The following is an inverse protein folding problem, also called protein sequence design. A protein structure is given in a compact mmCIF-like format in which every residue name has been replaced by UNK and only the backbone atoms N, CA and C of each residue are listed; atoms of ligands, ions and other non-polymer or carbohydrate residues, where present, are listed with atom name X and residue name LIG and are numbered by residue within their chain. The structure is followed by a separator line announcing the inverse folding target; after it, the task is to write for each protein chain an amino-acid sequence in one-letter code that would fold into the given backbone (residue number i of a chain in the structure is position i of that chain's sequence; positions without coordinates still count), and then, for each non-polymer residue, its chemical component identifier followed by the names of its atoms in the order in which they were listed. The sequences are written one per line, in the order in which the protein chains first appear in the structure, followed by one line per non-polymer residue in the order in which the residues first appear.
data_IF_645459671638
#
_entry.id   IF_645459671638
#
_cell.length_a   1.000
_cell.length_b   1.000
_cell.length_c   1.000
_cell.angle_alpha   90.00
_cell.angle_beta   90.00
_cell.angle_gamma   90.00
#
_symmetry.space_group_name_H-M   'P 1'
#
loop_
_entity.id
_entity.type
_entity.pdbx_description
1 polymer ?
#
# COMPACT_ATOMS: atom_id res chain seq x y z
N UNK A 1 6.24 -25.34 -29.09
CA UNK A 1 5.61 -23.65 -29.47
C UNK A 1 5.54 -23.18 -27.75
N UNK A 2 6.18 -22.21 -27.59
CA UNK A 2 7.11 -21.09 -26.72
C UNK A 2 5.88 -20.93 -25.07
N UNK A 3 6.37 -21.41 -23.74
CA UNK A 3 5.89 -20.55 -23.21
C UNK A 3 6.90 -20.72 -21.72
N UNK A 4 8.43 -19.77 -22.40
CA UNK A 4 9.15 -19.18 -21.78
C UNK A 4 9.33 -17.82 -21.25
N UNK A 5 8.12 -17.27 -21.42
CA UNK A 5 7.74 -15.41 -21.80
C UNK A 5 7.37 -15.02 -19.79
N UNK A 6 6.96 -15.92 -19.01
CA UNK A 6 6.94 -15.86 -17.48
C UNK A 6 7.41 -15.12 -16.57
N UNK A 7 9.02 -15.81 -16.53
CA UNK A 7 10.46 -15.74 -15.73
C UNK A 7 10.75 -14.55 -16.02
N UNK A 8 11.48 -14.48 -17.38
CA UNK A 8 12.17 -13.18 -17.21
C UNK A 8 11.28 -12.35 -17.59
N UNK A 9 10.10 -11.98 -17.80
CA UNK A 9 9.11 -11.09 -17.50
C UNK A 9 8.53 -10.42 -16.11
N UNK A 10 8.38 -11.94 -15.33
CA UNK A 10 8.66 -11.19 -13.27
C UNK A 10 9.98 -10.82 -12.77
N UNK A 11 10.92 -11.77 -13.63
CA UNK A 11 12.73 -11.31 -13.01
C UNK A 11 12.60 -9.48 -13.26
N UNK A 12 12.22 -8.91 -14.67
CA UNK A 12 12.54 -7.95 -14.72
C UNK A 12 11.67 -6.79 -14.17
N UNK A 13 10.13 -6.97 -13.47
CA UNK A 13 9.49 -6.44 -13.12
C UNK A 13 9.68 -6.34 -11.20
N UNK A 14 10.58 -7.50 -10.53
CA UNK A 14 10.97 -7.29 -9.67
C UNK A 14 12.25 -6.67 -9.49
N UNK A 15 13.06 -6.63 -10.38
CA UNK A 15 14.34 -5.95 -10.33
C UNK A 15 13.90 -4.24 -10.79
N UNK A 16 12.48 -4.09 -11.33
CA UNK A 16 12.47 -2.63 -11.65
C UNK A 16 11.58 -2.13 -10.33
N UNK A 17 10.84 -3.13 -9.27
CA UNK A 17 10.67 -2.41 -8.29
C UNK A 17 11.73 -2.45 -7.20
N UNK A 18 12.39 -3.46 -6.93
CA UNK A 18 13.71 -2.91 -6.26
C UNK A 18 14.45 -1.41 -6.45
N UNK A 19 14.80 -1.03 -7.59
CA UNK A 19 15.31 -0.22 -8.13
C UNK A 19 14.34 1.33 -8.01
N UNK A 20 12.68 1.10 -7.85
CA UNK A 20 11.73 2.16 -7.59
C UNK A 20 12.22 2.20 -6.00
N UNK A 21 11.55 1.02 -5.50
CA UNK A 21 12.10 1.24 -3.63
C UNK A 21 13.79 1.61 -3.13
N UNK A 22 14.86 1.47 -3.76
CA UNK A 22 16.08 1.55 -3.94
C UNK A 22 15.94 3.26 -4.19
N UNK A 23 15.40 3.98 -5.02
CA UNK A 23 15.43 5.28 -5.33
C UNK A 23 14.40 6.03 -4.40
N UNK A 24 13.51 5.33 -3.21
CA UNK A 24 12.28 5.74 -2.55
C UNK A 24 13.88 6.09 -1.14
N UNK A 25 14.74 5.94 -1.03
CA UNK A 25 15.52 6.33 -0.33
C UNK A 25 15.98 7.35 0.36
N UNK A 26 15.86 8.32 -0.98
CA UNK A 26 16.64 9.48 -1.24
C UNK A 26 16.20 10.73 -0.43
N UNK A 27 14.60 11.09 -0.79
CA UNK A 27 14.18 12.33 -0.42
C UNK A 27 12.55 12.33 0.27
N UNK A 28 12.59 11.88 1.71
CA UNK A 28 10.89 12.25 2.14
C UNK A 28 10.85 13.17 2.82
N UNK A 29 9.66 13.59 2.32
CA UNK A 29 8.62 14.64 2.66
C UNK A 29 7.57 14.44 3.39
N UNK A 30 7.43 15.43 4.39
CA UNK A 30 6.45 15.57 5.70
C UNK A 30 4.97 14.83 4.65
N UNK A 31 4.30 14.49 4.78
CA UNK A 31 3.23 14.04 4.20
C UNK A 31 1.89 13.98 5.45
N UNK A 32 0.39 13.24 5.09
CA UNK A 32 -1.02 13.81 6.24
C UNK A 32 -0.95 12.22 5.94
N UNK A 33 -1.69 12.34 7.19
CA UNK A 33 -1.85 10.58 7.77
C UNK A 33 -3.24 10.44 7.44
N UNK A 34 -3.47 9.16 6.97
CA UNK A 34 -4.89 8.56 6.22
C UNK A 34 -4.34 7.20 7.28
N UNK A 35 -5.68 6.93 8.22
CA UNK A 35 -5.76 6.60 9.11
C UNK A 35 -6.17 4.81 8.27
N UNK A 36 -6.79 5.04 7.05
CA UNK A 36 -7.70 3.96 6.29
C UNK A 36 -5.95 3.11 5.71
N UNK A 37 -5.00 3.20 5.85
CA UNK A 37 -4.29 2.55 5.20
C UNK A 37 -3.47 1.51 6.38
N UNK A 38 -3.55 1.83 7.74
CA UNK A 38 -3.34 1.06 8.74
C UNK A 38 -4.78 -0.13 9.07
N UNK A 39 -5.55 0.24 7.53
CA UNK A 39 -6.42 -0.95 7.60
C UNK A 39 -5.96 -2.38 8.07
N UNK A 40 -6.68 -3.61 8.66
CA UNK A 40 -6.05 -4.60 8.65
C UNK A 40 -6.43 -5.44 6.85
N UNK A 41 -7.60 -4.54 5.78
CA UNK A 41 -8.08 -5.10 4.75
C UNK A 41 -7.59 -4.21 3.65
N UNK A 42 -6.78 -3.37 4.20
CA UNK A 42 -5.90 -2.11 3.45
C UNK A 42 -5.39 -3.06 2.26
N UNK A 43 -5.09 -4.08 1.80
CA UNK A 43 -4.83 -4.70 0.13
C UNK A 43 -5.93 -4.68 -0.64
N UNK A 44 -7.18 -5.73 0.13
CA UNK A 44 -8.13 -5.17 -0.42
C UNK A 44 -8.84 -3.97 -1.05
N UNK A 45 -9.25 -2.99 0.02
CA UNK A 45 -9.50 -1.65 -0.23
C UNK A 45 -9.08 -1.11 -1.26
N UNK A 46 -7.30 -0.87 -1.24
CA UNK A 46 -6.37 -0.06 -2.38
C UNK A 46 -7.08 -1.10 -4.18
N UNK A 47 -6.91 -2.45 -3.54
CA UNK A 47 -7.09 -3.22 -5.28
C UNK A 47 -8.30 -2.70 -5.73
N UNK A 48 -9.59 -2.57 -4.72
CA UNK A 48 -10.95 -2.01 -5.10
C UNK A 48 -10.63 -1.46 -6.19
N UNK A 49 -9.52 0.03 -6.59
CA UNK A 49 -9.31 0.78 -6.72
C UNK A 49 -8.27 1.05 -7.59
N UNK A 50 -7.27 0.56 -7.05
CA UNK A 50 -6.00 0.24 -7.93
C UNK A 50 -5.53 -0.92 -8.39
N UNK A 51 -5.75 -1.58 -8.99
CA UNK A 51 -5.53 -3.18 -8.92
C UNK A 51 -4.41 -3.68 -9.62
N UNK A 52 -3.70 -2.87 -10.14
CA UNK A 52 -2.18 -2.14 -10.58
C UNK A 52 -1.19 -2.26 -9.57
N UNK A 53 -1.77 -1.70 -8.40
CA UNK A 53 -0.69 -0.97 -7.23
C UNK A 53 -0.75 -2.32 -6.32
N UNK A 54 0.58 -2.80 -6.36
CA UNK A 54 1.28 -4.01 -5.46
C UNK A 54 1.09 -3.11 -3.83
N UNK A 55 0.75 -3.82 -2.24
CA UNK A 55 1.26 -2.59 -1.75
C UNK A 55 1.91 -3.73 -0.62
N UNK A 56 2.94 -3.43 0.29
CA UNK A 56 3.85 -4.26 0.84
C UNK A 56 3.77 -3.65 2.52
N UNK A 57 3.88 -3.75 3.73
CA UNK A 57 3.86 -3.40 4.37
C UNK A 57 5.08 -4.45 5.51
N UNK A 58 5.71 -3.26 5.91
CA UNK A 58 6.50 -3.80 6.87
C UNK A 58 7.19 -2.60 8.32
N UNK A 59 6.93 -3.43 9.34
CA UNK A 59 7.36 -2.95 10.68
C UNK A 59 8.89 -2.60 11.02
N UNK A 60 9.88 -1.69 10.66
CA UNK A 60 11.00 -1.43 10.38
C UNK A 60 11.42 -1.34 12.43
N UNK A 61 10.85 -0.88 13.03
CA UNK A 61 11.53 -0.86 14.46
C UNK A 61 10.27 -0.18 15.31
N UNK A 62 9.74 -0.12 16.78
CA UNK A 62 8.91 -0.05 17.57
C UNK A 62 8.72 1.54 16.91
N UNK A 63 7.00 1.12 16.74
CA UNK A 63 6.40 2.69 16.41
C UNK A 63 7.02 3.35 15.28
N UNK A 64 7.78 2.42 14.24
CA UNK A 64 8.10 2.75 12.62
C UNK A 64 7.45 1.74 11.98
N UNK A 65 6.31 1.81 11.35
CA UNK A 65 5.96 1.40 10.13
C UNK A 65 5.92 1.87 8.67
N UNK A 66 6.75 1.03 7.72
CA UNK A 66 6.96 1.46 6.03
C UNK A 66 5.88 0.62 5.19
N UNK A 67 5.28 1.50 4.57
CA UNK A 67 3.99 1.70 3.37
C UNK A 67 5.24 1.55 1.97
N UNK A 68 4.73 0.37 1.20
CA UNK A 68 5.60 0.44 -0.32
C UNK A 68 4.29 0.42 -1.02
N UNK A 69 4.33 0.95 -1.91
CA UNK A 69 2.60 1.21 -3.10
C UNK A 69 4.04 1.11 -4.76
N UNK A 70 3.35 0.21 -5.34
CA UNK A 70 4.39 0.22 -6.45
C UNK A 70 3.33 -0.20 -7.69
N UNK A 71 3.26 0.56 -8.69
CA UNK A 71 2.59 0.14 -10.38
C UNK A 71 3.76 -0.01 -10.99
N UNK A 72 3.75 -0.69 -10.81
CA UNK A 72 5.31 -1.73 -11.86
C UNK A 72 4.71 -0.97 -13.62
N UNK A 73 3.29 -1.56 -13.68
CA UNK A 73 3.00 -1.13 -15.22
C UNK A 73 3.34 0.52 -15.38
N UNK A 74 2.67 1.42 -14.60
CA UNK A 74 3.14 3.00 -14.77
C UNK A 74 4.47 3.43 -14.52
N UNK A 75 5.78 2.37 -13.93
CA UNK A 75 7.04 2.63 -13.68
C UNK A 75 6.84 4.19 -12.20
N UNK A 76 5.67 3.57 -11.27
CA UNK A 76 5.20 4.79 -10.37
C UNK A 76 5.74 3.79 -8.91
N UNK A 77 6.03 4.66 -7.93
CA UNK A 77 6.15 4.42 -6.85
C UNK A 77 6.46 4.81 -5.60
N UNK A 78 5.78 4.83 -4.48
CA UNK A 78 5.36 5.66 -3.16
C UNK A 78 5.98 4.94 -1.90
N UNK A 79 7.19 5.19 -1.43
CA UNK A 79 7.25 4.75 -0.29
C UNK A 79 6.71 5.49 0.97
N UNK A 80 5.64 5.28 1.93
CA UNK A 80 5.24 5.95 3.21
C UNK A 80 6.33 5.55 4.52
N UNK A 81 6.51 6.28 5.13
CA UNK A 81 7.02 5.89 6.78
C UNK A 81 5.99 6.71 8.09
N UNK A 82 5.36 5.70 8.20
CA UNK A 82 4.64 6.25 9.56
C UNK A 82 5.22 5.81 10.85
N UNK A 83 5.37 7.23 11.52
CA UNK A 83 6.41 7.31 13.32
C UNK A 83 5.13 7.35 13.70
N UNK A 84 4.98 6.73 15.02
CA UNK A 84 4.44 7.41 16.01
C UNK A 84 5.26 8.11 16.97
N UNK A 85 4.58 9.46 17.55
CA UNK A 85 5.40 10.05 18.39
C UNK A 85 4.61 10.25 19.57
N UNK A 86 5.35 9.19 20.69
CA UNK A 86 4.98 8.79 21.41
C UNK A 86 4.55 10.13 22.65
N UNK A 87 5.13 11.15 22.50
CA UNK A 87 5.29 12.65 23.79
C UNK A 87 3.65 13.33 22.79
N UNK A 88 3.40 13.55 21.79
CA UNK A 88 2.68 14.10 20.95
C UNK A 88 1.21 13.03 20.62
N UNK A 89 1.58 11.68 20.93
CA UNK A 89 1.05 11.11 20.81
C UNK A 89 -0.02 11.17 19.08
N UNK A 90 0.79 11.56 18.43
CA UNK A 90 0.55 12.02 16.96
C UNK A 90 1.48 10.78 16.45
N UNK A 91 0.55 10.52 15.04
CA UNK A 91 0.98 9.90 13.73
C UNK A 91 2.04 11.16 12.98
N UNK A 92 3.13 10.79 13.00
CA UNK A 92 4.02 11.49 11.73
C UNK A 92 4.18 10.63 10.66
N UNK A 93 3.91 11.57 9.09
CA UNK A 93 3.97 10.32 8.14
C UNK A 93 4.82 11.37 7.37
N UNK A 94 5.75 10.57 6.36
CA UNK A 94 6.80 11.00 5.68
C UNK A 94 6.53 10.07 4.38
N UNK A 95 6.80 11.07 3.35
CA UNK A 95 6.64 10.08 1.72
C UNK A 95 7.60 10.38 0.63
N UNK A 96 7.93 9.23 -0.16
CA UNK A 96 9.11 8.95 -0.83
C UNK A 96 8.09 9.26 -2.29
N UNK A 97 8.03 9.86 -3.77
CA UNK A 97 7.42 9.25 -4.79
C UNK A 97 8.61 8.94 -6.05
N UNK A 98 8.03 7.97 -6.66
CA UNK A 98 9.29 8.19 -7.64
C UNK A 98 8.26 7.89 -9.04
N UNK A 99 8.43 8.36 -10.84
CA UNK A 99 8.21 8.03 -11.81
C UNK A 99 7.17 9.33 -11.69
N UNK A 100 6.18 8.74 -12.23
CA UNK A 100 4.82 9.92 -12.80
C UNK A 100 4.01 10.50 -11.16
N UNK A 101 4.33 12.08 -10.79
CA UNK A 101 3.42 12.33 -10.02
C UNK A 101 2.09 12.06 -9.74
N UNK A 102 1.51 11.95 -8.65
CA UNK A 102 0.54 11.92 -7.63
C UNK A 102 -0.08 10.52 -7.57
N UNK A 103 0.45 9.38 -7.23
CA UNK A 103 -0.08 8.39 -6.95
C UNK A 103 -0.14 8.52 -5.21
N UNK A 104 0.63 8.75 -4.43
CA UNK A 104 0.52 9.14 -2.81
C UNK A 104 -1.07 10.15 -2.93
N UNK A 105 -0.74 10.88 -3.49
CA UNK A 105 -2.04 12.19 -3.73
C UNK A 105 -3.51 11.45 -4.17
N UNK A 106 -3.53 10.42 -5.25
CA UNK A 106 -4.80 9.52 -5.44
C UNK A 106 -5.36 8.47 -4.20
N UNK A 107 -3.99 7.74 -3.85
CA UNK A 107 -4.21 7.17 -2.84
C UNK A 107 -5.07 7.85 -1.53
N UNK A 108 -4.64 8.66 -0.85
CA UNK A 108 -4.92 9.94 -0.09
C UNK A 108 -6.42 10.39 -0.20
N UNK A 109 -6.49 10.48 -1.64
CA UNK A 109 -7.83 10.82 -2.01
C UNK A 109 -9.14 9.58 -1.92
N UNK A 110 -8.40 8.46 -2.03
CA UNK A 110 -9.07 7.66 -2.08
C UNK A 110 -9.53 7.23 -0.60
N UNK A 111 -8.43 6.71 0.16
CA UNK A 111 -8.75 6.63 1.42
C UNK A 111 -9.58 7.69 2.48
N UNK A 112 -9.94 9.04 1.91
CA UNK A 112 -10.63 10.58 2.11
C UNK A 112 -12.34 9.97 1.87
N UNK A 113 -12.56 9.58 0.87
CA UNK A 113 -13.73 9.37 -0.23
C UNK A 113 -14.24 7.61 0.88
N UNK A 114 -13.43 6.80 1.39
CA UNK A 114 -13.84 5.40 1.72
C UNK A 114 -14.27 5.59 3.06
N UNK A 115 -13.47 6.86 4.18
CA UNK A 115 -13.87 7.16 5.54
C UNK A 115 -15.04 7.31 5.64
N UNK A 116 -15.27 8.82 4.43
CA UNK A 116 -16.48 9.49 4.17
C UNK A 116 -17.79 8.47 3.99
N UNK A 117 -17.49 7.86 3.33
CA UNK A 117 -18.42 6.48 2.49
C UNK A 117 -18.68 5.69 4.18
N UNK A 118 -18.03 5.82 5.27
CA UNK A 118 -18.15 4.78 6.57
C UNK A 118 -17.38 3.88 6.62
N UNK A 119 -16.19 3.47 5.59
CA UNK A 119 -15.19 2.13 5.58
C UNK A 119 -15.89 1.52 5.24
N UNK A 120 -16.57 1.00 4.08
CA UNK A 120 -17.29 0.16 3.30
C UNK A 120 -15.97 -1.05 2.94
N UNK A 121 -16.18 -2.13 3.34
CA UNK A 121 -15.13 -3.23 3.67
C UNK A 121 -15.84 -3.84 1.80
N UNK A 122 -14.48 -3.77 1.27
CA UNK A 122 -14.95 -4.51 -0.34
C UNK A 122 -15.90 -5.69 -0.30
N UNK A 123 -16.81 -5.34 -1.72
CA UNK A 123 -17.61 -7.05 -1.57
C UNK A 123 -16.94 -8.20 -1.56
N UNK A 124 -15.73 -8.13 -2.56
CA UNK A 124 -14.98 -9.32 -2.39
C UNK A 124 -14.38 -9.86 -1.28
N UNK A 125 -14.52 -9.31 -0.24
CA UNK A 125 -13.90 -9.72 1.16
C UNK A 125 -15.61 -10.35 1.97
N UNK A 126 -16.53 -9.66 1.29
CA UNK A 126 -17.94 -10.15 2.00
C UNK A 126 -18.17 -11.64 1.99
N UNK A 127 -17.50 -11.82 0.51
CA UNK A 127 -17.79 -13.60 0.46
C UNK A 127 -16.86 -14.20 0.98
N UNK A 128 -16.24 -14.07 1.90
CA UNK A 128 -15.91 -15.67 2.39
C UNK A 128 -17.07 -16.32 3.13
N UNK A 129 -17.28 -17.37 2.59
CA UNK A 129 -18.16 -18.33 2.76
C UNK A 129 -17.90 -18.46 4.58
N UNK A 130 -20.07 -18.77 4.92
CA UNK A 130 -20.58 -19.39 6.17
C UNK A 130 -20.01 -21.00 5.85
N UNK A 131 -18.88 -21.32 5.65
CA UNK A 131 -18.10 -22.65 5.68
C UNK A 131 -17.28 -22.70 6.70
N UNK A 132 -17.53 -22.66 8.11
CA UNK A 132 -16.55 -23.22 9.21
C UNK A 132 -17.58 -22.96 9.96
N UNK A 133 -18.26 -24.39 10.19
CA UNK A 133 -19.04 -24.52 12.01
C UNK A 133 -18.75 -24.59 12.88
N UNK A 134 -17.68 -24.53 13.46
CA UNK A 134 -16.89 -25.22 14.29
C UNK A 134 -15.86 -23.68 15.35
N UNK A 135 -16.41 -22.50 15.31
CA UNK A 135 -16.45 -21.74 16.15
C UNK A 135 -17.49 -21.10 16.96
N UNK A 136 -16.85 -21.68 18.15
CA UNK A 136 -17.79 -21.13 18.99
C UNK A 136 -17.18 -20.22 20.21
N UNK A 137 -17.46 -19.64 21.58
CA UNK A 137 -17.21 -18.58 21.84
C UNK A 137 -16.04 -18.98 23.17
#
# INVERSE_FOLDING_TARGET
MVIERDTATSAHEAAVADALIATLTTQLVSAVHVDGIEHQEVDAILNARFPTVTHHRQSLVWGVDEHVFVDRSAGVGVRMLTRRDDRTRRVQVHVAEVGGIGLWDKIVAYFAEWELAGRPVPESLRIWPAACPDWRP
#
